data_IF_529357027347
#
_entry.id   IF_529357027347
#
_cell.length_a   1.000
_cell.length_b   1.000
_cell.length_c   1.000
_cell.angle_alpha   90.00
_cell.angle_beta   90.00
_cell.angle_gamma   90.00
#
_symmetry.space_group_name_H-M   'P 1'
#
loop_
_entity.id
_entity.type
_entity.pdbx_description
1 polymer ?
#
# COMPACT_ATOMS: atom_id res chain seq x y z
N UNK A 1 2.82 5.28 -10.04
CA UNK A 1 4.22 6.36 -10.18
C UNK A 1 4.06 7.60 -10.75
N UNK A 2 4.15 8.51 -9.91
CA UNK A 2 4.03 9.80 -10.28
C UNK A 2 5.64 10.54 -10.16
N UNK A 3 6.22 11.30 -11.34
CA UNK A 3 7.16 12.05 -10.80
C UNK A 3 9.00 10.91 -10.64
N UNK A 4 8.62 9.77 -11.16
CA UNK A 4 9.81 8.46 -10.53
C UNK A 4 9.43 7.78 -9.38
N UNK A 5 8.17 8.57 -8.57
CA UNK A 5 7.93 8.32 -6.81
C UNK A 5 7.08 7.19 -7.31
N UNK A 6 7.10 5.75 -6.15
CA UNK A 6 5.93 5.04 -6.25
C UNK A 6 5.23 5.60 -4.71
N UNK A 7 3.97 5.22 -4.70
CA UNK A 7 3.52 5.63 -3.29
C UNK A 7 1.87 5.34 -3.07
N UNK A 8 1.14 5.16 -2.23
CA UNK A 8 -0.27 5.13 -2.27
C UNK A 8 -1.40 6.63 -2.30
N UNK A 9 -1.75 6.74 -3.12
CA UNK A 9 -2.73 7.97 -2.56
C UNK A 9 -2.48 8.43 -4.20
N UNK A 10 -2.95 9.56 -4.64
CA UNK A 10 -3.44 10.71 -5.27
C UNK A 10 -2.27 11.81 -5.28
N UNK A 11 -1.48 11.55 -5.83
CA UNK A 11 -0.15 12.57 -5.82
C UNK A 11 0.04 13.69 -6.47
N UNK A 12 -1.23 13.32 -7.70
CA UNK A 12 -1.49 14.36 -8.74
C UNK A 12 -2.50 15.34 -8.49
N UNK A 13 -2.72 15.16 -7.39
CA UNK A 13 -3.99 16.18 -7.21
C UNK A 13 -3.14 16.99 -6.29
N UNK A 14 -3.42 18.54 -6.13
CA UNK A 14 -2.76 19.45 -4.82
C UNK A 14 -3.89 19.32 -3.82
N UNK A 15 -3.04 19.30 -2.43
CA UNK A 15 -3.82 19.28 -1.63
C UNK A 15 -4.43 17.78 -0.91
N UNK A 16 -3.71 16.93 -1.32
CA UNK A 16 -4.31 15.42 -1.19
C UNK A 16 -3.30 15.01 -0.09
N UNK A 17 -3.56 14.04 0.70
CA UNK A 17 -2.62 13.26 1.19
C UNK A 17 -2.20 12.03 0.39
N UNK A 18 -0.75 11.70 0.41
CA UNK A 18 -0.45 10.08 -0.35
C UNK A 18 1.14 9.61 0.66
N UNK A 19 1.10 8.62 0.26
CA UNK A 19 2.36 8.09 0.80
C UNK A 19 3.19 7.38 -0.09
N UNK A 20 4.48 8.04 -0.18
CA UNK A 20 5.58 7.37 -1.00
C UNK A 20 6.58 6.39 0.08
N UNK A 21 6.76 5.67 -1.00
CA UNK A 21 8.02 4.53 -0.54
C UNK A 21 9.28 5.27 -0.92
N UNK A 22 10.02 5.47 -0.09
CA UNK A 22 11.63 6.19 -0.18
C UNK A 22 12.66 4.53 0.60
N UNK A 23 13.73 5.06 0.02
CA UNK A 23 14.51 3.99 0.62
C UNK A 23 14.67 4.13 1.99
N UNK A 24 14.61 5.18 2.69
CA UNK A 24 14.83 5.41 4.29
C UNK A 24 13.59 4.49 4.88
N UNK A 25 11.64 4.69 4.50
CA UNK A 25 11.00 4.70 4.73
C UNK A 25 9.95 5.24 4.40
N UNK A 26 8.76 4.97 4.83
CA UNK A 26 7.80 6.03 4.37
C UNK A 26 7.32 7.04 4.37
N UNK A 27 7.41 8.38 3.23
CA UNK A 27 6.68 9.71 3.59
C UNK A 27 5.63 9.65 3.06
N UNK A 28 4.90 10.62 4.30
CA UNK A 28 3.06 10.74 4.18
C UNK A 28 3.69 12.67 3.54
N UNK A 29 2.73 12.91 2.43
CA UNK A 29 2.64 13.82 2.02
C UNK A 29 1.19 14.58 2.59
N UNK A 30 1.50 15.56 3.53
CA UNK A 30 0.32 16.08 3.83
C UNK A 30 -0.24 17.36 3.17
N UNK A 31 -1.25 17.91 2.77
CA UNK A 31 -1.98 19.37 2.07
C UNK A 31 -1.11 20.65 3.20
N UNK A 32 -1.17 20.34 4.28
CA UNK A 32 -0.68 21.57 4.97
C UNK A 32 0.12 21.64 6.53
N UNK A 33 1.15 20.31 6.12
CA UNK A 33 2.16 20.18 6.75
C UNK A 33 3.29 19.95 6.29
N UNK A 34 4.73 20.00 6.94
CA UNK A 34 5.81 19.53 6.91
C UNK A 34 5.63 17.84 6.36
N UNK A 35 5.92 17.37 5.35
CA UNK A 35 5.40 15.80 5.79
C UNK A 35 6.33 14.80 6.23
N UNK A 36 6.27 13.91 6.81
CA UNK A 36 6.60 12.67 8.02
C UNK A 36 7.05 11.69 7.46
N UNK A 37 8.23 11.29 8.25
CA UNK A 37 9.11 10.07 7.48
C UNK A 37 8.94 9.10 8.75
N UNK A 38 8.59 8.08 8.28
CA UNK A 38 8.15 6.82 8.94
C UNK A 38 9.46 5.75 8.36
N UNK A 39 10.69 5.82 9.10
CA UNK A 39 11.27 4.71 9.06
C UNK A 39 11.17 3.29 9.18
N UNK A 40 11.75 2.36 7.26
CA UNK A 40 11.41 0.80 7.69
C UNK A 40 11.69 0.04 9.05
N UNK A 41 13.05 0.89 9.73
CA UNK A 41 13.95 0.31 11.00
C UNK A 41 12.72 0.49 11.78
N UNK A 42 11.55 1.23 11.88
CA UNK A 42 10.63 1.48 13.18
C UNK A 42 9.20 -0.06 12.54
N UNK A 43 9.16 0.24 11.77
CA UNK A 43 7.47 -0.51 11.28
C UNK A 43 7.83 -2.52 12.14
N UNK A 44 7.60 -2.63 12.75
CA UNK A 44 7.47 -3.80 13.12
C UNK A 44 6.32 -4.91 12.64
N UNK A 45 5.00 -4.69 12.92
CA UNK A 45 3.53 -5.58 12.70
C UNK A 45 3.69 -5.46 11.06
N UNK A 46 4.25 -4.68 10.49
CA UNK A 46 4.38 -4.56 9.18
C UNK A 46 2.87 -3.29 8.88
N UNK A 47 2.53 -3.10 7.31
CA UNK A 47 1.21 -2.28 7.36
C UNK A 47 0.25 -3.12 6.41
N UNK A 48 -1.03 -2.55 7.34
CA UNK A 48 -2.46 -3.05 6.57
C UNK A 48 -2.96 -2.19 6.56
N UNK A 49 -3.79 -1.96 5.23
CA UNK A 49 -4.78 -1.46 4.32
C UNK A 49 -6.27 -1.30 4.83
N UNK A 50 -6.64 0.45 5.14
CA UNK A 50 -8.53 0.09 5.49
C UNK A 50 -8.60 1.06 4.52
N UNK A 51 -9.69 0.92 4.14
CA UNK A 51 -10.26 2.02 3.12
C UNK A 51 -11.58 2.68 4.14
N UNK A 52 -11.63 4.04 3.45
CA UNK A 52 -12.63 5.11 4.64
C UNK A 52 -12.22 6.44 5.04
N UNK A 53 -13.17 7.21 4.99
CA UNK A 53 -12.71 8.44 5.29
C UNK A 53 -11.69 8.30 7.00
N UNK A 54 -12.40 7.53 7.87
CA UNK A 54 -12.07 7.50 9.46
C UNK A 54 -11.23 6.55 9.87
N UNK A 55 -10.36 6.48 11.07
CA UNK A 55 -9.31 5.18 10.45
C UNK A 55 -9.53 4.43 11.59
N UNK A 56 -10.40 4.44 12.73
CA UNK A 56 -11.13 3.88 13.17
C UNK A 56 -12.10 2.88 12.99
N UNK A 57 -12.49 2.28 11.38
CA UNK A 57 -13.21 1.86 10.52
C UNK A 57 -12.13 0.57 10.23
N UNK A 58 -11.91 -0.47 11.68
CA UNK A 58 -10.82 -1.21 11.37
C UNK A 58 -11.73 -2.85 11.12
N UNK A 59 -12.82 -2.51 11.36
CA UNK A 59 -13.96 -3.77 10.50
C UNK A 59 -13.98 -4.15 9.31
N UNK A 60 -13.70 -2.62 8.70
CA UNK A 60 -14.27 -2.00 7.30
C UNK A 60 -13.07 -2.60 6.40
N UNK A 61 -12.66 -3.96 6.00
CA UNK A 61 -11.46 -4.36 4.69
C UNK A 61 -12.01 -3.64 3.66
N UNK A 62 -12.93 -2.13 3.77
CA UNK A 62 -13.14 -1.49 2.39
C UNK A 62 -14.81 -2.56 2.16
N UNK A 63 -15.99 -1.46 2.13
CA UNK A 63 -16.82 -1.49 0.98
C UNK A 63 -16.38 -1.74 -0.74
N UNK A 64 -16.83 -2.57 -1.13
CA UNK A 64 -16.92 -2.50 -2.61
C UNK A 64 -18.07 -2.82 -3.11
N UNK A 65 -18.14 -2.61 -4.13
CA UNK A 65 -19.21 -2.07 -5.40
C UNK A 65 -19.75 -3.68 -5.82
N UNK A 66 -20.78 -3.57 -6.24
CA UNK A 66 -21.05 -5.11 -7.50
C UNK A 66 -20.08 -5.23 -8.38
N UNK A 67 -18.93 -3.88 -8.46
CA UNK A 67 -18.54 -4.16 -9.68
C UNK A 67 -17.02 -4.55 -9.40
N UNK A 68 -17.01 -4.70 -8.25
CA UNK A 68 -15.38 -5.18 -7.46
C UNK A 68 -14.47 -3.67 -7.89
N UNK A 69 -15.15 -2.98 -6.99
CA UNK A 69 -14.51 -1.13 -7.14
C UNK A 69 -14.48 -1.25 -5.44
N UNK A 70 -13.59 -0.71 -5.17
CA UNK A 70 -13.12 0.39 -3.59
C UNK A 70 -14.38 1.11 -3.70
N UNK A 71 -15.31 1.44 -3.09
CA UNK A 71 -16.67 2.35 -3.47
C UNK A 71 -16.53 3.26 -2.58
N UNK A 72 -15.58 3.60 -1.56
CA UNK A 72 -15.23 4.60 -0.70
C UNK A 72 -14.20 5.93 -1.60
N UNK A 73 -14.81 6.56 -1.91
CA UNK A 73 -13.90 8.32 -2.66
C UNK A 73 -13.00 8.89 -1.69
N UNK A 74 -13.23 8.37 -0.74
CA UNK A 74 -12.44 9.44 0.36
C UNK A 74 -10.86 9.32 0.61
N UNK A 75 -10.49 7.69 0.06
CA UNK A 75 -8.82 7.23 0.52
C UNK A 75 -9.11 6.15 1.46
N UNK A 76 -7.91 6.37 2.23
CA UNK A 76 -7.87 4.83 3.02
C UNK A 76 -6.49 5.30 3.75
N UNK A 77 -6.30 4.53 5.00
CA UNK A 77 -5.15 4.54 5.65
C UNK A 77 -4.18 3.36 5.92
N UNK A 78 -3.18 3.84 5.92
CA UNK A 78 -2.34 2.54 6.20
C UNK A 78 -1.63 2.34 8.10
N UNK A 79 -2.28 1.42 8.23
CA UNK A 79 -1.94 1.09 9.68
C UNK A 79 -0.79 0.43 10.15
N UNK A 80 0.21 0.87 10.93
CA UNK A 80 1.35 0.23 11.59
C UNK A 80 1.57 0.15 12.66
N UNK A 81 2.34 -0.60 13.40
CA UNK A 81 2.74 -0.25 14.91
C UNK A 81 4.31 0.05 15.03
N UNK A 82 4.64 0.41 15.36
CA UNK A 82 5.74 1.50 15.63
C UNK A 82 6.63 0.33 16.64
N UNK A 83 8.05 0.65 16.71
CA UNK A 83 9.05 0.36 18.03
C UNK A 83 10.02 1.78 18.02
N UNK A 84 10.23 1.70 19.32
CA UNK A 84 11.13 2.51 19.95
C UNK A 84 10.36 4.79 19.62
N UNK A 85 9.40 4.57 20.54
CA UNK A 85 8.51 3.87 21.54
C UNK A 85 7.46 2.80 20.12
N UNK A 86 6.65 2.04 21.25
CA UNK A 86 5.51 1.17 20.78
C UNK A 86 4.41 2.05 20.72
N UNK A 87 4.24 2.47 19.57
CA UNK A 87 2.85 2.99 18.97
C UNK A 87 2.10 2.59 17.98
N UNK A 88 1.01 2.82 17.93
CA UNK A 88 0.06 2.66 17.09
C UNK A 88 0.38 3.65 15.73
N UNK A 89 0.19 3.62 14.58
CA UNK A 89 0.99 4.99 14.08
C UNK A 89 0.01 4.35 12.32
N UNK A 90 -1.29 5.41 11.65
CA UNK A 90 -1.71 5.70 10.94
C UNK A 90 -1.35 6.86 9.87
N UNK A 91 -1.30 6.38 8.20
CA UNK A 91 -0.91 7.48 7.16
C UNK A 91 -2.26 7.20 6.48
N UNK A 92 -2.92 8.96 6.48
CA UNK A 92 -3.92 8.69 5.58
C UNK A 92 -3.19 8.96 4.02
N UNK A 93 -4.08 8.50 2.88
CA UNK A 93 -3.86 8.45 1.80
C UNK A 93 -5.75 8.97 0.97
N UNK A 94 -5.40 9.78 0.19
CA UNK A 94 -6.92 10.28 -0.47
C UNK A 94 -6.55 8.58 -1.77
N UNK A 95 -7.67 8.44 -2.14
CA UNK A 95 -7.87 7.76 -3.68
C UNK A 95 -7.44 8.73 -4.75
N UNK A 96 -7.20 7.80 -5.80
CA UNK A 96 -7.04 8.75 -7.62
C UNK A 96 -7.94 8.64 -7.56
N UNK A 97 -8.19 9.56 -8.90
CA UNK A 97 -9.90 9.96 -9.60
C UNK A 97 -10.43 8.27 -10.43
N UNK A 98 -9.53 7.69 -10.46
CA UNK A 98 -10.11 6.56 -11.12
C UNK A 98 -10.04 5.52 -9.53
N UNK A 99 -11.27 5.15 -9.31
CA UNK A 99 -11.47 4.14 -8.25
C UNK A 99 -10.57 2.89 -8.37
N UNK A 100 -10.16 2.31 -7.66
CA UNK A 100 -9.36 0.85 -7.10
C UNK A 100 -10.10 0.12 -7.59
N UNK A 101 -9.85 -1.28 -8.22
CA UNK A 101 -10.39 -2.32 -8.07
C UNK A 101 -9.89 -3.65 -7.00
N UNK A 102 -11.03 -3.90 -6.13
CA UNK A 102 -11.31 -4.54 -4.78
C UNK A 102 -9.87 -5.32 -4.98
N UNK A 103 -9.48 -6.02 -6.30
CA UNK A 103 -8.74 -7.36 -6.62
C UNK A 103 -7.33 -6.93 -6.75
N UNK A 104 -7.29 -5.28 -6.92
CA UNK A 104 -5.62 -5.35 -6.84
C UNK A 104 -5.64 -4.46 -5.61
N UNK A 105 -6.30 -3.85 -4.52
CA UNK A 105 -6.31 -4.17 -3.59
C UNK A 105 -5.65 -4.78 -2.64
N UNK A 106 -6.65 -6.12 -2.63
CA UNK A 106 -6.41 -7.07 -1.88
C UNK A 106 -5.06 -7.99 -2.27
N UNK A 107 -4.14 -7.75 -3.25
CA UNK A 107 -3.11 -8.18 -3.85
C UNK A 107 -2.46 -7.15 -3.20
N UNK A 108 -2.15 -5.94 -3.44
CA UNK A 108 -1.47 -5.33 -2.84
C UNK A 108 -1.46 -5.44 -0.83
N UNK A 109 -2.31 -5.88 -0.30
CA UNK A 109 -2.70 -6.24 1.15
C UNK A 109 -1.32 -7.40 1.23
N UNK A 110 -1.98 -8.48 0.00
CA UNK A 110 -1.76 -9.90 0.54
C UNK A 110 0.31 -9.76 0.37
N UNK A 111 1.16 -9.18 -0.47
CA UNK A 111 2.02 -8.51 -1.01
C UNK A 111 3.32 -8.30 0.53
N UNK A 112 2.16 -6.90 1.18
CA UNK A 112 2.83 -6.11 2.00
C UNK A 112 2.93 -7.32 3.06
N UNK A 113 1.48 -8.21 3.54
CA UNK A 113 1.75 -8.83 4.82
C UNK A 113 3.01 -10.20 4.15
N UNK A 114 3.05 -10.83 2.81
CA UNK A 114 4.29 -11.15 2.55
C UNK A 114 5.59 -10.39 2.64
N UNK A 115 5.58 -9.65 2.63
CA UNK A 115 7.31 -9.16 2.57
C UNK A 115 7.44 -8.83 4.36
N UNK A 116 6.10 -8.71 4.95
CA UNK A 116 6.18 -8.36 6.49
C UNK A 116 6.68 -9.71 7.14
N UNK A 117 5.85 -10.71 6.84
CA UNK A 117 5.91 -12.01 7.14
C UNK A 117 8.03 -12.40 6.81
N UNK A 118 8.21 -11.84 5.91
CA UNK A 118 9.43 -12.41 5.51
C UNK A 118 10.91 -10.95 5.85
N UNK A 119 10.57 -10.10 6.68
CA UNK A 119 11.03 -9.30 7.08
C UNK A 119 11.84 -8.05 5.62
N UNK A 120 11.36 -8.19 4.61
CA UNK A 120 11.51 -7.76 3.41
C UNK A 120 10.56 -6.75 3.13
N UNK A 121 10.32 -5.79 4.40
CA UNK A 121 9.50 -4.35 3.80
C UNK A 121 10.33 -3.31 3.52
N UNK A 122 11.72 -2.68 3.41
CA UNK A 122 12.73 -2.41 2.73
C UNK A 122 12.58 -2.25 1.47
N UNK A 123 12.43 -3.53 0.77
CA UNK A 123 12.06 -3.98 -0.62
C UNK A 123 11.35 -2.33 -1.12
N UNK A 124 10.30 -2.01 -0.60
CA UNK A 124 9.42 -1.18 -1.03
C UNK A 124 10.16 0.42 -1.35
N UNK A 125 11.19 0.54 -1.04
CA UNK A 125 11.90 1.92 -0.99
C UNK A 125 12.30 1.73 -2.01
N UNK A 126 12.79 0.38 -2.93
CA UNK A 126 13.31 0.17 -4.20
C UNK A 126 12.03 0.82 -5.54
N UNK A 127 12.33 1.78 -6.37
CA UNK A 127 11.31 2.10 -7.12
C UNK A 127 11.21 1.25 -8.45
N UNK A 128 12.33 0.83 -8.38
CA UNK A 128 12.46 -0.13 -9.83
C UNK A 128 11.88 -1.51 -9.41
N UNK A 129 12.10 -1.87 -7.77
CA UNK A 129 11.63 -3.20 -7.38
C UNK A 129 9.83 -3.08 -7.37
N UNK A 130 9.48 -2.23 -6.88
CA UNK A 130 8.57 -1.71 -6.80
C UNK A 130 7.74 -1.33 -8.11
N UNK A 131 8.34 -1.19 -9.05
CA UNK A 131 7.52 -1.03 -10.39
C UNK A 131 7.30 -2.02 -11.33
N UNK A 132 8.20 -3.47 -10.91
CA UNK A 132 8.08 -4.44 -11.79
C UNK A 132 7.28 -5.27 -10.42
N UNK A 133 6.74 -5.32 -9.50
CA UNK A 133 6.03 -6.00 -8.56
C UNK A 133 4.60 -5.35 -8.89
N UNK A 134 4.55 -3.85 -9.28
CA UNK A 134 3.18 -2.93 -9.37
C UNK A 134 2.81 -3.68 -10.90
N UNK A 135 3.75 -3.45 -12.03
CA UNK A 135 3.22 -4.25 -13.08
C UNK A 135 2.76 -5.75 -13.50
N UNK A 136 3.63 -6.68 -12.51
CA UNK A 136 2.88 -8.11 -12.03
C UNK A 136 1.97 -7.97 -11.99
N UNK A 137 1.76 -7.08 -10.49
CA UNK A 137 0.00 -7.45 -10.01
C UNK A 137 -0.97 -6.81 -10.86
N UNK A 138 -0.30 -5.63 -11.46
CA UNK A 138 -1.37 -5.00 -12.27
C UNK A 138 -2.01 -5.92 -13.37
N UNK A 139 -2.93 -6.34 -13.76
CA UNK A 139 -3.83 -6.65 -14.94
C UNK A 139 -4.44 -8.39 -14.94
N UNK A 140 -4.44 -8.83 -13.78
CA UNK A 140 -5.18 -9.90 -13.42
C UNK A 140 -6.58 -9.48 -13.44
N UNK A 141 -7.34 -10.78 -14.15
CA UNK A 141 -8.80 -11.23 -14.22
C UNK A 141 -9.64 -10.42 -12.85
N UNK A 142 -10.40 -9.87 -13.47
CA UNK A 142 -11.70 -9.37 -11.84
C UNK A 142 -12.34 -11.20 -11.24
N UNK A 143 -11.85 -12.18 -11.45
CA UNK A 143 -12.01 -13.18 -11.08
C UNK A 143 -12.19 -13.41 -9.60
N UNK A 144 -13.16 -14.41 -9.08
CA UNK A 144 -13.34 -14.29 -7.31
C UNK A 144 -11.80 -15.21 -7.39
N UNK A 145 -11.53 -13.91 -5.96
CA UNK A 145 -10.66 -14.30 -5.39
C UNK A 145 -10.09 -15.28 -4.14
N UNK A 146 -9.53 -16.21 -4.87
CA UNK A 146 -9.38 -17.57 -3.24
C UNK A 146 -7.94 -16.97 -2.88
N UNK A 147 -7.85 -17.58 -1.51
CA UNK A 147 -6.78 -17.36 -0.67
C UNK A 147 -5.53 -17.79 -1.50
N UNK A 148 -5.56 -19.27 -2.14
CA UNK A 148 -4.63 -19.63 -3.35
C UNK A 148 -4.45 -18.88 -4.18
N UNK A 149 -5.12 -18.36 -4.55
CA UNK A 149 -4.71 -16.84 -6.26
C UNK A 149 -4.04 -15.92 -5.53
N UNK A 150 -4.19 -15.33 -4.63
CA UNK A 150 -3.49 -14.62 -3.87
C UNK A 150 -2.50 -14.82 -3.62
N UNK A 151 -1.65 -15.81 -2.93
CA UNK A 151 -0.63 -16.24 -2.34
C UNK A 151 0.22 -16.30 -4.20
N UNK A 152 -0.73 -17.23 -5.04
CA UNK A 152 0.02 -17.14 -6.31
C UNK A 152 0.63 -15.66 -6.99
N UNK A 153 -0.55 -15.27 -7.05
CA UNK A 153 -0.09 -13.73 -7.48
C UNK A 153 1.06 -12.80 -6.52
N UNK A 154 0.85 -12.89 -5.55
CA UNK A 154 2.14 -12.51 -4.56
C UNK A 154 3.28 -12.78 -4.85
N UNK A 155 3.64 -14.42 -4.96
CA UNK A 155 4.79 -15.18 -5.52
C UNK A 155 5.15 -15.17 -6.97
N UNK A 156 4.26 -14.51 -7.90
CA UNK A 156 4.32 -14.09 -9.07
C UNK A 156 5.19 -12.51 -9.48
N UNK A 157 4.41 -11.94 -8.50
CA UNK A 157 5.03 -10.34 -8.03
C UNK A 157 6.19 -10.43 -7.53
N UNK A 158 6.91 -11.20 -7.13
CA UNK A 158 8.34 -11.35 -5.92
C UNK A 158 9.19 -12.12 -7.17
N UNK A 159 8.70 -13.11 -7.98
CA UNK A 159 9.60 -13.44 -8.61
C UNK A 159 10.24 -12.55 -9.48
N UNK A 160 8.81 -11.94 -10.26
CA UNK A 160 9.32 -10.85 -11.31
C UNK A 160 9.94 -9.29 -11.00
N UNK A 161 9.59 -9.18 -9.64
CA UNK A 161 10.84 -7.71 -8.92
C UNK A 161 11.97 -8.69 -8.70
N UNK A 162 12.20 -9.76 -8.98
CA UNK A 162 13.44 -10.38 -8.80
C UNK A 162 14.11 -10.06 -6.93
N UNK A 163 15.27 -10.34 -6.35
CA UNK A 163 15.97 -10.24 -5.23
C UNK A 163 16.35 -9.04 -5.39
N UNK A 164 15.52 -8.23 -4.66
CA UNK A 164 15.97 -6.47 -4.83
C UNK A 164 16.98 -6.47 -3.88
N UNK A 165 17.76 -4.99 -4.55
CA UNK A 165 18.75 -4.48 -4.07
C UNK A 165 19.20 -4.52 -2.66
N UNK A 166 19.59 -4.58 -1.67
CA UNK A 166 19.77 -4.84 0.12
C UNK A 166 20.28 -2.76 -0.13
#
# INVERSE_FOLDING_TARGET
>A
MTDGRWGVGDATRPGTHWVEFRPEGLYQHEPDAGGRLVPWSRIMNGIRITWGKHSGDTNNRGLYTLKGMVATRDGGWLHMTLRHPYEDHQLRFDQHARPYRAVDALRLESLLRQLTAEGKLPLLGDPEWVGRAAASLAGGKNRWITGRSLRQATTEALAAAGPGSP
#
